data_IF_152919337967
#
_entry.id   IF_152919337967
#
_cell.length_a   1.000
_cell.length_b   1.000
_cell.length_c   1.000
_cell.angle_alpha   90.00
_cell.angle_beta   90.00
_cell.angle_gamma   90.00
#
_symmetry.space_group_name_H-M   'P 1'
#
loop_
_entity.id
_entity.type
_entity.pdbx_description
1 polymer ?
#
# COMPACT_ATOMS: atom_id res chain seq x y z
N UNK A 1 1.64 40.24 -71.29
CA UNK A 1 1.24 39.47 -70.12
C UNK A 1 2.41 39.42 -69.29
N UNK A 2 2.27 40.11 -68.48
CA UNK A 2 3.42 40.88 -67.55
C UNK A 2 2.84 39.35 -66.12
N UNK A 3 4.59 38.89 -66.03
CA UNK A 3 4.56 37.81 -64.75
C UNK A 3 5.45 38.59 -63.32
N UNK A 4 4.62 38.93 -62.73
CA UNK A 4 5.15 39.18 -61.24
C UNK A 4 5.79 38.02 -60.43
N UNK A 5 7.11 37.89 -60.44
CA UNK A 5 7.66 36.43 -59.22
C UNK A 5 7.48 37.18 -57.76
N UNK A 6 6.73 36.64 -57.19
CA UNK A 6 7.09 36.46 -55.71
C UNK A 6 8.09 35.67 -54.73
N UNK A 7 9.00 36.11 -54.75
CA UNK A 7 9.80 35.41 -53.84
C UNK A 7 10.36 35.79 -52.33
N UNK A 8 9.17 34.51 -51.59
CA UNK A 8 9.47 34.51 -49.99
C UNK A 8 10.66 34.55 -49.43
N UNK A 9 11.39 35.04 -49.04
CA UNK A 9 12.67 34.92 -48.71
C UNK A 9 12.08 34.59 -46.72
N UNK A 10 11.61 33.33 -46.69
CA UNK A 10 11.46 32.88 -44.78
C UNK A 10 12.84 32.11 -45.21
N UNK A 11 13.77 32.68 -44.81
CA UNK A 11 14.87 32.45 -44.32
C UNK A 11 14.74 31.61 -42.78
N UNK A 12 14.28 30.28 -42.59
CA UNK A 12 14.40 29.16 -41.76
C UNK A 12 15.61 29.23 -41.21
N UNK A 13 16.19 30.35 -40.64
CA UNK A 13 17.50 29.19 -39.50
C UNK A 13 17.44 27.92 -39.30
N UNK A 14 17.66 27.14 -39.86
CA UNK A 14 18.19 25.55 -39.60
C UNK A 14 19.43 25.89 -38.18
N UNK A 15 18.68 26.44 -37.02
CA UNK A 15 19.83 26.13 -36.04
C UNK A 15 20.77 24.93 -35.88
N UNK A 16 22.10 24.32 -36.01
CA UNK A 16 22.82 23.32 -35.84
C UNK A 16 21.90 22.20 -34.96
N UNK A 17 22.23 21.35 -34.74
CA UNK A 17 22.46 20.44 -33.50
C UNK A 17 23.09 20.29 -32.85
N UNK A 18 24.91 20.99 -33.22
CA UNK A 18 25.69 21.40 -32.23
C UNK A 18 25.06 22.54 -31.12
N UNK A 19 24.93 23.74 -31.93
CA UNK A 19 23.99 25.03 -31.41
C UNK A 19 23.01 24.40 -30.44
N UNK A 20 21.83 23.49 -30.92
CA UNK A 20 21.20 23.55 -30.58
C UNK A 20 21.23 23.14 -28.60
N UNK A 21 22.53 21.83 -28.99
CA UNK A 21 23.20 21.19 -27.40
C UNK A 21 23.96 21.91 -26.72
N UNK A 22 24.56 23.10 -27.50
CA UNK A 22 25.39 24.19 -26.54
C UNK A 22 24.17 24.86 -25.36
N UNK A 23 23.14 25.39 -26.17
CA UNK A 23 22.24 26.47 -25.57
C UNK A 23 21.58 25.34 -25.22
N UNK A 24 21.00 24.32 -24.73
CA UNK A 24 20.36 23.55 -23.69
C UNK A 24 21.35 23.09 -22.62
N UNK A 25 22.93 23.52 -22.58
CA UNK A 25 24.12 23.24 -21.70
C UNK A 25 23.87 24.39 -20.99
N UNK A 26 23.97 25.36 -21.82
CA UNK A 26 23.87 26.88 -21.21
C UNK A 26 22.66 26.87 -20.34
N UNK A 27 21.75 26.90 -20.57
CA UNK A 27 20.07 26.74 -19.76
C UNK A 27 20.40 25.77 -18.83
N UNK A 28 21.08 25.18 -18.82
CA UNK A 28 21.24 23.93 -17.48
C UNK A 28 22.27 24.17 -16.96
N UNK A 29 23.10 24.91 -16.95
CA UNK A 29 23.99 25.64 -16.12
C UNK A 29 23.69 26.48 -15.49
N UNK A 30 22.60 27.61 -15.83
CA UNK A 30 22.19 28.94 -15.28
C UNK A 30 20.85 28.45 -14.58
N UNK A 31 20.03 27.30 -15.03
CA UNK A 31 19.54 26.72 -14.43
C UNK A 31 19.90 26.28 -13.00
N UNK A 32 20.96 25.42 -13.03
CA UNK A 32 21.83 25.17 -11.55
C UNK A 32 22.49 26.44 -10.60
N UNK A 33 22.79 27.13 -11.06
CA UNK A 33 23.59 28.59 -10.82
C UNK A 33 22.08 29.22 -9.45
N UNK A 34 20.80 29.35 -11.06
CA UNK A 34 19.99 30.03 -9.81
C UNK A 34 19.21 29.25 -9.26
N UNK A 35 19.68 27.91 -8.61
CA UNK A 35 18.97 27.13 -7.77
C UNK A 35 19.68 26.86 -6.36
N UNK A 36 21.57 27.15 -6.98
CA UNK A 36 21.92 27.75 -5.70
C UNK A 36 21.94 29.03 -5.08
N UNK A 37 21.70 29.88 -5.98
CA UNK A 37 21.33 31.14 -5.66
C UNK A 37 20.49 31.32 -4.33
N UNK A 38 19.48 30.73 -4.77
CA UNK A 38 18.12 30.80 -4.17
C UNK A 38 18.28 29.67 -2.41
N UNK A 39 18.95 28.57 -3.05
CA UNK A 39 19.45 27.64 -1.38
C UNK A 39 20.93 28.46 -0.67
N UNK A 40 22.06 29.22 -1.00
CA UNK A 40 22.55 30.39 -0.54
C UNK A 40 21.32 31.45 -0.06
N UNK A 41 20.52 32.01 -0.24
CA UNK A 41 19.66 32.72 0.76
C UNK A 41 18.48 32.10 1.57
N UNK A 42 18.22 31.02 1.32
CA UNK A 42 17.99 29.95 2.28
C UNK A 42 18.72 29.90 3.01
N UNK A 43 19.70 29.68 3.36
CA UNK A 43 20.44 29.71 4.47
C UNK A 43 21.26 30.84 4.99
N UNK A 44 20.95 32.24 4.33
CA UNK A 44 21.07 33.19 4.90
C UNK A 44 20.17 33.68 5.46
N UNK A 45 18.96 33.18 5.19
CA UNK A 45 17.22 33.28 5.90
C UNK A 45 17.97 32.40 7.19
N UNK A 46 17.50 31.13 7.39
CA UNK A 46 17.94 30.40 8.13
C UNK A 46 18.52 31.23 9.51
N UNK A 47 19.98 31.62 9.06
CA UNK A 47 20.84 31.85 9.99
C UNK A 47 20.23 33.17 10.97
N UNK A 48 19.25 34.25 9.83
CA UNK A 48 18.98 34.96 10.30
C UNK A 48 17.58 34.90 11.27
N UNK A 49 17.10 33.59 10.96
CA UNK A 49 15.94 32.83 11.66
C UNK A 49 16.36 32.39 12.80
N UNK A 50 17.39 32.05 13.11
CA UNK A 50 18.22 31.39 14.35
C UNK A 50 18.54 32.48 15.79
N UNK A 51 18.38 33.94 14.82
CA UNK A 51 18.72 34.41 15.95
C UNK A 51 17.66 35.64 16.38
N UNK A 52 15.81 35.20 15.95
CA UNK A 52 15.26 36.07 15.67
C UNK A 52 14.10 34.87 16.52
N UNK A 53 12.62 35.23 17.06
CA UNK A 53 12.06 34.21 17.40
C UNK A 53 10.52 33.91 16.49
N UNK A 54 10.77 34.17 15.11
CA UNK A 54 10.27 34.38 14.19
C UNK A 54 9.82 32.70 13.53
N UNK A 55 10.74 31.83 13.92
CA UNK A 55 10.90 30.35 13.78
C UNK A 55 9.37 29.96 12.72
N UNK A 56 8.20 30.17 13.01
CA UNK A 56 7.12 29.27 13.23
C UNK A 56 6.55 29.95 11.81
N UNK A 57 7.13 31.31 11.48
CA UNK A 57 5.81 31.92 10.12
C UNK A 57 6.98 31.36 9.16
N UNK A 58 8.40 31.88 9.11
CA UNK A 58 9.50 31.64 7.91
C UNK A 58 9.94 30.21 7.44
N UNK A 59 9.92 29.04 8.44
CA UNK A 59 10.44 27.80 8.23
C UNK A 59 9.00 27.06 7.60
N UNK A 60 8.10 27.15 7.60
CA UNK A 60 6.91 26.47 6.44
C UNK A 60 6.74 27.10 4.98
N UNK A 61 7.38 28.07 5.20
CA UNK A 61 7.46 28.67 3.44
C UNK A 61 8.97 28.11 2.72
N UNK A 62 10.31 28.42 3.63
CA UNK A 62 11.38 27.70 3.18
C UNK A 62 11.25 26.27 3.15
N UNK A 63 10.68 25.78 3.68
CA UNK A 63 10.28 24.02 3.05
C UNK A 63 9.77 24.42 2.26
N UNK A 64 8.74 24.67 1.90
CA UNK A 64 7.50 24.75 0.51
C UNK A 64 8.40 25.08 -0.47
N UNK A 65 9.36 26.26 -0.51
CA UNK A 65 10.31 26.66 -2.09
C UNK A 65 11.61 25.30 -1.94
N UNK A 66 11.96 24.78 -0.74
CA UNK A 66 12.82 23.05 -1.04
C UNK A 66 12.40 21.93 -1.58
N UNK A 67 10.88 21.75 -1.11
CA UNK A 67 10.16 20.53 -1.67
C UNK A 67 9.79 20.82 -3.28
N UNK A 68 9.72 22.41 -3.53
CA UNK A 68 9.43 22.77 -5.27
C UNK A 68 11.05 22.56 -5.43
N UNK A 69 12.01 23.08 -5.54
CA UNK A 69 13.08 22.37 -6.10
C UNK A 69 13.25 21.24 -6.11
N UNK A 70 13.24 20.12 -5.37
CA UNK A 70 12.79 18.99 -5.56
C UNK A 70 12.46 18.30 -6.63
N UNK A 71 11.07 19.05 -6.34
CA UNK A 71 9.84 18.65 -7.74
C UNK A 71 10.71 18.69 -9.36
N UNK A 72 11.50 19.94 -9.24
CA UNK A 72 12.11 19.96 -10.81
C UNK A 72 12.77 19.11 -11.52
N UNK A 73 13.33 19.45 -12.30
CA UNK A 73 14.83 18.57 -12.82
C UNK A 73 15.87 18.86 -12.90
N UNK A 74 16.21 19.08 -11.45
CA UNK A 74 17.40 19.52 -11.11
C UNK A 74 18.84 18.86 -11.68
N UNK A 75 20.31 19.62 -11.98
CA UNK A 75 21.25 18.81 -11.76
C UNK A 75 22.22 17.88 -10.44
N UNK A 76 22.61 17.18 -10.90
CA UNK A 76 23.36 16.16 -9.86
C UNK A 76 24.20 17.04 -8.71
N UNK A 77 24.63 18.18 -9.51
CA UNK A 77 24.87 18.73 -8.13
C UNK A 77 24.51 19.36 -7.74
N UNK A 78 23.50 20.07 -7.76
CA UNK A 78 22.49 21.04 -7.17
C UNK A 78 21.70 20.20 -6.27
N UNK A 79 21.16 18.76 -6.63
CA UNK A 79 20.48 18.15 -6.14
C UNK A 79 21.73 17.65 -4.71
N UNK A 80 22.88 17.16 -4.71
CA UNK A 80 23.66 16.95 -3.65
C UNK A 80 22.87 18.08 -2.71
N UNK A 81 23.55 19.41 -2.95
CA UNK A 81 23.20 20.47 -2.52
C UNK A 81 22.25 20.59 -1.65
N UNK A 82 20.90 20.43 -2.54
CA UNK A 82 19.75 20.01 -1.88
C UNK A 82 19.52 19.41 -0.77
N UNK A 83 19.89 17.71 -0.43
CA UNK A 83 19.66 17.30 -0.01
C UNK A 83 20.48 17.43 1.57
N UNK A 84 22.06 18.46 1.23
CA UNK A 84 22.63 18.85 2.43
C UNK A 84 21.67 19.51 3.38
N UNK A 85 21.15 20.57 2.43
CA UNK A 85 20.04 21.52 3.14
C UNK A 85 18.87 21.11 3.87
N UNK A 86 18.37 20.06 3.46
CA UNK A 86 17.16 19.46 3.49
C UNK A 86 17.77 18.58 4.92
N UNK A 87 18.65 18.07 5.24
CA UNK A 87 19.29 16.96 6.34
C UNK A 87 19.90 18.45 7.16
N UNK A 88 19.87 19.66 7.02
CA UNK A 88 20.28 20.02 7.95
C UNK A 88 19.36 21.07 8.43
N UNK A 89 17.86 21.42 7.98
CA UNK A 89 16.94 21.75 8.52
C UNK A 89 16.46 20.81 9.49
N UNK A 90 16.29 19.59 8.87
CA UNK A 90 15.19 18.88 9.65
C UNK A 90 16.47 18.27 11.09
N UNK A 91 17.44 18.65 10.72
CA UNK A 91 18.35 17.97 12.06
C UNK A 91 18.18 19.28 13.26
N UNK A 92 18.32 20.38 12.16
CA UNK A 92 18.03 21.93 13.28
C UNK A 92 16.70 22.08 13.86
N UNK A 93 15.67 21.83 13.18
CA UNK A 93 13.96 22.36 13.53
C UNK A 93 13.17 21.02 13.16
N UNK A 94 13.51 19.91 13.84
CA UNK A 94 12.82 18.69 13.92
C UNK A 94 11.10 18.48 13.88
N UNK A 95 10.85 19.84 14.71
CA UNK A 95 9.20 20.33 15.23
C UNK A 95 8.50 20.35 13.60
N UNK A 96 9.29 21.34 12.94
CA UNK A 96 8.49 21.68 11.73
C UNK A 96 8.13 20.47 10.41
N UNK A 97 8.72 19.47 10.69
CA UNK A 97 8.45 18.16 10.22
C UNK A 97 7.43 17.28 10.93
N UNK A 98 7.21 16.94 12.45
CA UNK A 98 6.99 16.05 13.21
C UNK A 98 5.82 16.87 14.35
N UNK A 99 5.68 18.20 14.28
CA UNK A 99 4.66 18.74 14.68
C UNK A 99 2.94 18.37 14.01
N UNK A 100 2.24 17.95 15.04
CA UNK A 100 0.73 17.70 14.44
C UNK A 100 0.71 18.97 13.28
N UNK A 101 -0.17 18.60 11.92
CA UNK A 101 -0.49 19.62 10.83
C UNK A 101 0.20 19.72 9.51
N UNK A 102 1.59 19.41 9.83
CA UNK A 102 2.53 19.70 8.36
C UNK A 102 2.17 18.70 7.32
N UNK A 103 1.47 18.59 6.13
CA UNK A 103 1.39 17.90 4.82
C UNK A 103 2.95 18.22 4.34
N UNK A 104 3.85 18.57 4.50
CA UNK A 104 4.90 18.72 4.58
C UNK A 104 5.93 17.06 4.52
N UNK A 105 5.78 17.16 5.50
CA UNK A 105 6.04 15.30 5.87
C UNK A 105 5.76 14.69 4.60
N UNK A 106 4.90 14.50 4.16
CA UNK A 106 4.16 13.51 3.07
C UNK A 106 5.23 13.79 1.79
N UNK A 107 5.05 15.46 1.47
CA UNK A 107 5.56 15.59 -0.31
C UNK A 107 6.89 15.73 0.22
N UNK A 108 7.70 15.55 1.31
CA UNK A 108 9.08 15.00 1.45
C UNK A 108 9.50 13.60 1.05
N UNK A 109 8.84 13.18 2.18
CA UNK A 109 9.00 11.56 1.61
C UNK A 109 8.44 11.05 0.31
N UNK A 110 7.83 11.77 -0.46
CA UNK A 110 7.14 10.91 -1.86
C UNK A 110 8.67 11.52 -2.59
N UNK A 111 9.26 13.34 -2.57
CA UNK A 111 10.15 13.65 -3.06
C UNK A 111 11.15 12.57 -2.71
N UNK A 112 11.76 12.42 -1.83
CA UNK A 112 12.64 11.14 -1.47
C UNK A 112 12.67 9.96 -1.96
N UNK A 113 11.75 9.61 -2.09
CA UNK A 113 11.33 8.12 -2.90
C UNK A 113 11.39 8.05 -4.47
N UNK A 114 11.05 9.43 -4.96
CA UNK A 114 11.03 9.04 -6.51
C UNK A 114 12.75 9.66 -6.46
N UNK A 115 13.35 9.96 -5.41
CA UNK A 115 15.09 10.10 -6.05
C UNK A 115 15.57 8.82 -5.17
N UNK A 116 15.24 8.38 -4.79
CA UNK A 116 15.38 6.88 -4.35
C UNK A 116 15.77 5.97 -5.18
N UNK A 117 14.51 6.08 -6.49
CA UNK A 117 14.22 5.45 -7.68
C UNK A 117 15.27 5.97 -8.93
N UNK A 118 15.78 6.82 -8.85
CA UNK A 118 16.96 7.64 -9.84
C UNK A 118 18.06 6.82 -10.47
N UNK A 119 18.01 6.65 -11.79
CA UNK A 119 19.09 5.89 -12.12
C UNK A 119 20.60 6.49 -12.02
N UNK A 120 20.99 7.28 -11.26
CA UNK A 120 21.95 8.06 -10.48
C UNK A 120 22.51 7.51 -9.14
N UNK A 121 23.35 6.63 -9.55
CA UNK A 121 23.76 6.29 -7.89
C UNK A 121 23.73 7.24 -6.72
N UNK A 122 24.72 8.45 -6.89
CA UNK A 122 25.02 9.19 -6.28
C UNK A 122 23.82 9.90 -5.34
N UNK A 123 22.79 10.40 -6.46
CA UNK A 123 21.28 10.93 -6.11
C UNK A 123 20.66 10.03 -5.09
N UNK A 124 21.16 8.44 -5.56
CA UNK A 124 20.35 7.50 -4.55
C UNK A 124 20.79 7.64 -3.11
N UNK A 125 21.90 7.43 -2.60
CA UNK A 125 22.65 7.57 -1.96
C UNK A 125 22.62 8.69 -1.31
N UNK A 126 22.19 10.19 -1.76
CA UNK A 126 21.87 11.08 -0.62
C UNK A 126 20.70 10.92 -0.37
N UNK A 127 19.84 10.32 -0.99
CA UNK A 127 17.98 10.51 -1.22
C UNK A 127 17.80 9.42 -0.10
N UNK A 128 18.63 8.35 0.01
CA UNK A 128 18.39 7.17 1.04
C UNK A 128 18.90 7.63 2.60
N UNK A 129 19.94 8.78 2.76
CA UNK A 129 20.64 9.30 3.80
C UNK A 129 19.51 10.35 4.43
N UNK A 130 18.90 10.72 3.38
CA UNK A 130 18.10 11.53 4.18
C UNK A 130 16.65 11.11 4.50
N UNK A 131 16.42 10.42 3.52
CA UNK A 131 15.44 9.05 4.62
C UNK A 131 15.39 8.32 5.61
N UNK A 132 16.76 7.95 5.48
CA UNK A 132 17.58 7.62 6.97
C UNK A 132 16.99 8.50 8.21
N UNK A 133 17.98 9.47 7.82
CA UNK A 133 18.00 10.77 8.59
C UNK A 133 16.50 11.04 9.33
N UNK A 134 15.32 11.36 8.52
CA UNK A 134 14.08 11.91 8.93
C UNK A 134 13.38 10.57 9.88
N UNK A 135 13.96 9.26 9.31
CA UNK A 135 13.11 8.38 10.66
C UNK A 135 14.38 8.20 11.85
N UNK A 136 15.39 8.07 11.84
CA UNK A 136 16.04 8.34 12.98
C UNK A 136 15.30 10.06 13.99
N UNK A 137 15.58 11.06 13.47
CA UNK A 137 15.32 12.09 13.86
C UNK A 137 13.89 12.48 14.53
N UNK A 138 12.98 11.26 13.45
CA UNK A 138 11.12 11.29 14.17
C UNK A 138 11.08 10.05 15.24
N UNK A 139 12.17 9.06 15.34
CA UNK A 139 12.30 8.10 16.59
C UNK A 139 13.11 8.90 17.61
N UNK A 140 13.87 9.88 17.53
CA UNK A 140 14.61 10.76 18.61
C UNK A 140 13.47 11.47 19.42
N UNK A 141 12.72 11.88 18.63
CA UNK A 141 11.61 12.60 19.45
C UNK A 141 10.58 11.61 20.25
N UNK A 142 10.09 10.87 19.46
CA UNK A 142 8.85 9.90 19.66
C UNK A 142 8.97 8.82 20.37
N UNK A 143 10.41 8.53 19.98
CA UNK A 143 10.58 6.72 20.21
C UNK A 143 9.87 5.78 19.69
N UNK A 144 9.33 6.27 18.23
CA UNK A 144 8.85 5.68 17.51
C UNK A 144 8.33 6.45 15.80
N UNK A 145 8.61 6.14 14.90
CA UNK A 145 8.77 7.17 13.73
C UNK A 145 7.03 6.71 12.54
N UNK A 146 6.16 6.45 13.36
CA UNK A 146 5.22 5.87 12.73
C UNK A 146 4.25 6.95 11.79
N UNK A 147 4.73 8.13 11.69
CA UNK A 147 4.32 8.81 10.76
C UNK A 147 5.12 8.64 9.47
N UNK A 148 6.41 9.13 10.07
CA UNK A 148 7.28 8.65 8.87
C UNK A 148 7.12 7.28 8.01
N UNK A 149 6.79 6.03 8.73
CA UNK A 149 6.72 4.84 8.12
C UNK A 149 5.19 5.13 7.42
N UNK A 150 4.53 5.66 8.00
CA UNK A 150 2.79 5.84 7.35
C UNK A 150 2.88 6.64 5.91
N UNK A 151 3.70 8.27 6.03
CA UNK A 151 4.24 8.71 4.70
C UNK A 151 4.44 8.01 3.81
N UNK A 152 5.81 7.15 3.75
CA UNK A 152 6.75 6.61 2.62
C UNK A 152 5.76 5.91 2.61
N UNK A 153 4.69 4.80 3.19
CA UNK A 153 3.90 3.82 2.61
C UNK A 153 3.13 4.59 1.85
N UNK A 154 2.54 4.95 1.70
CA UNK A 154 1.47 5.94 1.11
C UNK A 154 1.66 6.77 -0.12
N UNK A 155 3.22 7.26 0.05
CA UNK A 155 3.94 8.18 -0.84
C UNK A 155 4.61 6.82 -2.08
N UNK A 156 5.00 5.55 -1.47
CA UNK A 156 4.77 4.44 -2.72
C UNK A 156 4.01 4.12 -3.21
N UNK A 157 3.26 3.72 -2.98
CA UNK A 157 1.50 3.58 -2.96
C UNK A 157 1.20 4.62 -4.37
N UNK A 158 1.74 5.40 -4.14
CA UNK A 158 1.14 6.89 -5.33
C UNK A 158 1.98 6.37 -6.44
N UNK A 159 3.38 6.64 -6.12
CA UNK A 159 4.19 6.73 -7.17
C UNK A 159 4.43 5.12 -8.14
N UNK A 160 3.52 4.01 -7.31
CA UNK A 160 3.47 2.80 -8.50
C UNK A 160 2.47 2.92 -8.77
N UNK A 161 1.33 3.55 -8.25
CA UNK A 161 0.36 3.76 -9.37
C UNK A 161 0.06 4.63 -10.11
N UNK A 162 1.32 5.56 -10.19
CA UNK A 162 1.12 6.48 -11.53
C UNK A 162 1.76 5.89 -12.72
N UNK A 163 1.73 5.84 -14.08
CA UNK A 163 2.54 5.03 -14.74
C UNK A 163 3.51 5.74 -15.63
N UNK A 164 3.96 5.96 -15.13
CA UNK A 164 5.45 7.11 -14.97
C UNK A 164 6.51 6.23 -15.73
N UNK A 165 7.10 6.09 -17.14
CA UNK A 165 8.18 5.87 -17.30
C UNK A 165 9.45 6.30 -16.51
N UNK A 166 9.50 6.68 -15.71
CA UNK A 166 10.96 7.55 -14.33
C UNK A 166 10.85 6.76 -13.57
N UNK A 167 9.92 5.41 -13.14
CA UNK A 167 9.88 4.62 -12.00
C UNK A 167 10.81 3.50 -11.92
N UNK A 168 11.60 3.28 -11.43
CA UNK A 168 12.50 2.11 -11.91
C UNK A 168 12.91 1.13 -10.46
N UNK A 169 11.83 -0.01 -10.48
CA UNK A 169 11.99 -0.78 -9.15
C UNK A 169 13.36 -1.09 -8.61
N UNK A 170 13.82 -1.62 -9.76
CA UNK A 170 15.49 -1.89 -9.50
C UNK A 170 16.48 -1.24 -8.59
N UNK A 171 16.31 0.20 -9.00
CA UNK A 171 16.77 1.28 -8.28
C UNK A 171 16.37 1.13 -7.28
N UNK A 172 14.91 1.75 -6.98
CA UNK A 172 14.35 1.75 -5.26
C UNK A 172 15.10 0.68 -4.64
N UNK A 173 14.94 -0.52 -5.06
CA UNK A 173 15.48 -1.89 -4.04
C UNK A 173 16.95 -1.63 -3.94
N UNK A 174 17.47 -1.15 -4.69
CA UNK A 174 19.00 -1.13 -4.20
C UNK A 174 19.22 -0.03 -3.18
N UNK A 175 18.32 0.91 -3.00
CA UNK A 175 17.81 2.25 -1.91
C UNK A 175 17.61 1.88 -0.59
N UNK A 176 16.87 1.05 -1.03
CA UNK A 176 16.34 0.15 0.49
C UNK A 176 17.23 -0.71 1.04
N UNK A 177 17.89 -1.52 0.53
CA UNK A 177 19.10 -2.17 1.01
C UNK A 177 20.10 -1.18 1.24
N UNK A 178 20.66 -0.25 1.06
CA UNK A 178 21.42 1.15 1.53
C UNK A 178 21.22 1.82 2.51
N UNK A 179 19.57 1.58 3.30
CA UNK A 179 19.11 2.19 3.71
C UNK A 179 19.41 1.56 5.46
N UNK A 180 19.13 -0.15 5.34
CA UNK A 180 19.36 -1.46 5.64
C UNK A 180 21.25 -0.99 6.36
N UNK A 181 22.00 -0.93 5.80
CA UNK A 181 23.10 -0.88 5.96
C UNK A 181 23.54 0.43 6.83
N UNK A 182 22.75 1.41 6.46
CA UNK A 182 22.57 2.18 7.24
C UNK A 182 22.27 2.65 8.67
N UNK A 183 21.15 1.28 9.21
CA UNK A 183 21.00 1.09 10.36
C UNK A 183 21.58 -0.07 10.79
N UNK A 184 22.29 -0.79 10.40
CA UNK A 184 23.42 -2.04 10.56
C UNK A 184 24.68 -0.69 11.07
N UNK A 185 24.87 0.21 10.73
CA UNK A 185 25.53 0.99 11.14
C UNK A 185 26.44 2.07 11.98
N UNK A 186 24.58 2.21 12.31
CA UNK A 186 24.28 3.49 13.27
C UNK A 186 24.57 2.66 14.75
N UNK A 187 25.62 2.65 15.43
CA UNK A 187 25.76 2.53 16.72
C UNK A 187 25.69 2.99 18.11
N UNK A 188 24.54 4.00 17.92
CA UNK A 188 23.83 4.96 18.57
C UNK A 188 22.85 4.40 18.90
N UNK A 189 22.20 3.36 17.90
CA UNK A 189 20.81 3.44 17.88
C UNK A 189 20.59 2.11 17.90
N UNK A 190 21.52 0.80 17.81
CA UNK A 190 21.88 -0.42 17.69
C UNK A 190 20.76 -1.37 18.93
N UNK A 191 20.80 -1.29 20.12
CA UNK A 191 20.52 -1.53 21.12
C UNK A 191 18.74 -1.05 21.34
N UNK A 192 18.28 -0.19 20.66
CA UNK A 192 17.38 0.35 20.38
C UNK A 192 16.07 -0.29 19.71
N UNK A 193 14.90 -0.34 19.32
CA UNK A 193 13.82 -1.21 18.55
C UNK A 193 14.20 -0.51 17.26
N UNK A 194 14.42 0.88 17.22
CA UNK A 194 14.78 1.82 15.90
C UNK A 194 15.40 0.31 14.28
N UNK A 195 16.57 0.15 14.66
CA UNK A 195 17.11 -1.02 13.29
C UNK A 195 15.79 -2.11 13.53
N UNK A 196 15.67 -2.17 13.95
CA UNK A 196 14.04 -3.48 13.62
C UNK A 196 13.18 -2.76 12.95
N UNK A 197 12.27 -1.47 13.02
CA UNK A 197 11.33 -1.35 13.06
C UNK A 197 12.06 -0.02 11.49
N UNK A 198 13.13 0.11 11.13
CA UNK A 198 13.43 0.19 10.28
C UNK A 198 13.55 -0.73 8.89
N UNK A 199 14.12 -1.92 9.43
CA UNK A 199 13.82 -3.57 8.68
C UNK A 199 12.47 -4.09 8.36
N UNK A 200 11.36 -3.78 9.28
CA UNK A 200 10.09 -3.62 8.80
C UNK A 200 9.38 -2.67 8.12
N UNK A 201 9.72 -1.16 8.29
CA UNK A 201 9.30 -0.88 6.85
C UNK A 201 9.73 -1.00 5.79
N UNK A 202 11.64 -1.06 5.45
CA UNK A 202 11.96 -1.62 4.28
C UNK A 202 11.37 -2.37 3.76
N UNK A 203 11.61 -3.77 4.33
CA UNK A 203 10.77 -5.27 3.79
C UNK A 203 9.03 -4.87 3.41
N UNK A 204 8.26 -3.96 4.07
CA UNK A 204 7.36 -3.86 3.55
C UNK A 204 7.08 -2.80 2.51
N UNK A 205 8.16 -2.29 2.35
CA UNK A 205 7.79 -1.00 0.89
C UNK A 205 8.43 -2.25 -0.16
N UNK A 206 9.58 -2.54 0.41
CA UNK A 206 9.89 -3.66 -0.51
C UNK A 206 8.78 -4.85 -1.07
N UNK A 207 8.29 -5.05 -0.57
CA UNK A 207 6.78 -6.17 -0.75
C UNK A 207 5.63 -5.56 -1.33
N UNK A 208 5.28 -4.00 -1.28
CA UNK A 208 4.83 -3.49 -1.77
C UNK A 208 4.34 -3.21 -3.20
N UNK A 209 6.28 -2.87 -3.14
CA UNK A 209 7.23 -2.98 -4.78
C UNK A 209 6.75 -4.25 -5.83
N UNK A 210 7.29 -4.71 -5.11
CA UNK A 210 7.74 -6.38 -5.75
C UNK A 210 6.30 -7.00 -6.10
N UNK A 211 5.38 -7.02 -5.06
CA UNK A 211 3.93 -7.55 -5.48
C UNK A 211 3.06 -6.92 -6.31
N UNK A 212 3.26 -5.24 -6.05
CA UNK A 212 2.57 -4.26 -7.56
C UNK A 212 3.39 -4.64 -8.50
N UNK A 213 4.56 -4.84 -9.12
CA UNK A 213 4.72 -5.63 -10.37
C UNK A 213 4.33 -6.87 -10.87
N UNK A 214 4.43 -7.66 -9.81
CA UNK A 214 4.02 -8.51 -10.10
C UNK A 214 2.44 -8.72 -10.18
N UNK A 215 1.37 -8.51 -10.07
CA UNK A 215 0.11 -7.81 -9.99
C UNK A 215 -0.21 -7.40 -11.53
N UNK A 216 0.71 -6.43 -12.11
CA UNK A 216 0.73 -6.11 -13.68
C UNK A 216 0.70 -7.64 -13.86
N UNK A 217 1.81 -8.37 -13.84
CA UNK A 217 2.58 -9.91 -14.68
C UNK A 217 1.06 -10.27 -14.49
N UNK A 218 0.14 -11.01 -13.05
CA UNK A 218 -0.70 -11.62 -13.32
C UNK A 218 -2.18 -11.62 -13.58
N UNK A 219 -2.22 -10.92 -14.18
CA UNK A 219 -3.78 -10.68 -15.22
C UNK A 219 -4.27 -11.69 -15.27
N UNK A 220 -3.20 -12.87 -15.77
CA UNK A 220 -3.79 -14.25 -16.45
C UNK A 220 -4.21 -15.31 -15.44
N UNK A 221 -4.23 -15.07 -14.39
CA UNK A 221 -4.51 -15.88 -12.70
C UNK A 221 -4.81 -15.02 -12.02
N UNK A 222 -6.51 -15.36 -11.94
CA UNK A 222 -7.30 -14.95 -10.64
C UNK A 222 -6.72 -14.91 -9.37
N UNK A 223 -6.29 -16.34 -9.04
CA UNK A 223 -5.86 -16.52 -8.00
C UNK A 223 -4.71 -15.82 -7.20
N UNK A 224 -3.85 -15.84 -8.23
CA UNK A 224 -2.44 -14.73 -7.99
C UNK A 224 -2.48 -13.37 -7.45
N UNK A 225 -3.78 -12.89 -8.61
CA UNK A 225 -4.31 -12.10 -8.40
C UNK A 225 -4.71 -11.16 -7.37
N UNK A 226 -5.60 -12.08 -6.68
CA UNK A 226 -6.18 -11.79 -5.57
C UNK A 226 -5.32 -12.30 -4.16
N UNK A 227 -4.42 -13.19 -4.40
CA UNK A 227 -2.95 -13.27 -3.18
C UNK A 227 -2.53 -12.43 -3.10
N UNK A 228 -1.85 -11.51 -4.38
CA UNK A 228 -1.09 -9.97 -4.61
C UNK A 228 -1.98 -8.98 -3.73
N UNK A 229 -3.31 -9.10 -4.08
CA UNK A 229 -3.58 -8.10 -3.35
C UNK A 229 -4.25 -8.00 -2.06
N UNK A 230 -4.27 -9.54 -1.65
CA UNK A 230 -4.39 -9.48 0.03
C UNK A 230 -2.75 -9.24 0.49
N UNK A 231 -1.77 -9.46 -0.34
CA UNK A 231 -0.35 -9.23 0.46
C UNK A 231 -0.11 -7.86 0.30
N UNK A 232 -0.23 -6.77 -0.93
CA UNK A 232 -0.15 -5.35 -0.51
C UNK A 232 -1.38 -5.22 0.31
N UNK A 233 -2.71 -5.55 0.20
CA UNK A 233 -2.93 -4.95 1.63
C UNK A 233 -2.92 -5.18 2.64
N UNK A 234 -2.19 -5.89 3.10
CA UNK A 234 -1.38 -6.17 4.40
C UNK A 234 -0.41 -5.22 4.73
N UNK A 235 0.29 -4.74 3.42
CA UNK A 235 1.41 -4.07 3.67
C UNK A 235 0.94 -2.67 4.29
N UNK A 236 -0.71 -2.36 4.05
CA UNK A 236 -1.30 -1.08 4.23
C UNK A 236 -2.31 -1.43 5.63
N UNK A 237 -1.44 -2.18 6.84
CA UNK A 237 -2.35 -2.26 7.90
C UNK A 237 -1.97 -1.20 8.70
N UNK A 238 -1.34 -0.07 8.52
CA UNK A 238 -0.74 0.78 9.13
C UNK A 238 -1.51 2.23 8.49
N UNK A 239 -2.21 2.48 7.44
CA UNK A 239 -2.76 2.77 6.60
C UNK A 239 -4.48 3.06 6.77
N UNK A 240 -5.26 3.29 7.37
CA UNK A 240 -6.26 2.52 7.50
C UNK A 240 -7.20 2.75 6.20
N UNK A 241 -7.23 4.16 5.33
CA UNK A 241 -7.69 4.54 4.74
C UNK A 241 -7.56 3.51 2.86
N UNK A 242 -6.41 3.15 3.02
CA UNK A 242 -5.47 2.50 1.75
C UNK A 242 -5.90 1.24 2.15
N UNK A 243 -5.81 0.29 3.56
CA UNK A 243 -6.43 -0.51 3.65
C UNK A 243 -7.57 -1.21 3.75
N UNK A 244 -9.11 0.02 3.59
CA UNK A 244 -10.09 -0.40 3.34
C UNK A 244 -10.00 -0.12 2.10
N UNK A 245 -9.78 0.88 1.55
CA UNK A 245 -9.72 0.75 -0.01
C UNK A 245 -9.28 -0.33 -0.97
N UNK A 246 -8.29 -1.00 -0.50
CA UNK A 246 -7.95 -2.15 -1.26
C UNK A 246 -8.68 -3.60 -0.61
N UNK A 247 -9.18 -3.32 0.36
CA UNK A 247 -10.18 -4.39 1.18
C UNK A 247 -11.70 -4.58 0.31
N UNK A 248 -11.81 -3.58 0.03
CA UNK A 248 -13.02 -3.06 -1.21
C UNK A 248 -13.07 -3.36 -2.72
N UNK A 249 -11.48 -3.22 -2.96
CA UNK A 249 -11.14 -3.86 -4.38
C UNK A 249 -10.96 -5.09 -4.53
N UNK A 250 -10.80 -6.04 -3.45
CA UNK A 250 -10.96 -7.42 -3.48
C UNK A 250 -12.49 -7.94 -3.75
N UNK A 251 -12.74 -7.27 -2.77
CA UNK A 251 -14.29 -7.63 -2.68
C UNK A 251 -15.37 -7.59 -3.69
N UNK A 252 -14.74 -6.31 -4.92
CA UNK A 252 -15.18 -6.01 -6.14
C UNK A 252 -15.03 -7.21 -6.95
N UNK A 253 -13.34 -7.96 -6.75
CA UNK A 253 -12.81 -8.61 -7.55
C UNK A 253 -13.64 -10.08 -6.98
N UNK A 254 -13.92 -10.57 -6.09
CA UNK A 254 -14.31 -11.44 -5.24
C UNK A 254 -15.74 -11.49 -5.85
N UNK A 255 -16.32 -10.50 -6.07
CA UNK A 255 -17.88 -10.24 -6.55
C UNK A 255 -17.45 -10.79 -8.00
N UNK A 256 -16.52 -10.04 -8.87
CA UNK A 256 -16.68 -10.21 -10.57
C UNK A 256 -16.56 -11.63 -10.74
N UNK A 257 -16.08 -12.47 -9.60
CA UNK A 257 -15.67 -14.23 -9.86
C UNK A 257 -17.40 -15.28 -9.04
N UNK A 258 -18.00 -14.31 -8.78
CA UNK A 258 -18.92 -14.65 -8.05
C UNK A 258 -19.04 -15.21 -6.73
N UNK A 259 -17.59 -15.44 -6.48
CA UNK A 259 -17.39 -15.51 -4.52
C UNK A 259 -17.83 -14.95 -3.49
N UNK A 260 -18.96 -15.05 -3.55
CA UNK A 260 -20.25 -13.77 -2.38
C UNK A 260 -19.23 -14.27 -1.11
N UNK A 261 -18.71 -15.59 -0.70
CA UNK A 261 -18.64 -15.59 0.70
C UNK A 261 -17.38 -14.99 0.95
N UNK A 262 -15.99 -14.88 0.35
CA UNK A 262 -15.17 -14.07 0.00
C UNK A 262 -15.10 -12.79 0.15
N UNK A 263 -16.24 -12.11 -0.91
CA UNK A 263 -16.56 -10.74 -1.11
C UNK A 263 -17.09 -10.30 -0.01
N UNK A 264 -18.31 -10.91 0.80
CA UNK A 264 -18.98 -10.86 2.32
C UNK A 264 -17.34 -10.54 3.46
N UNK A 265 -16.86 -11.79 3.47
CA UNK A 265 -15.66 -11.42 4.67
C UNK A 265 -14.75 -10.42 4.53
N UNK A 266 -14.34 -10.01 3.36
CA UNK A 266 -13.44 -8.58 2.70
C UNK A 266 -13.88 -7.57 3.45
N UNK A 267 -15.45 -7.44 2.68
CA UNK A 267 -16.53 -6.32 3.59
C UNK A 267 -16.49 -6.04 5.22
N UNK A 268 -16.54 -7.46 5.61
CA UNK A 268 -16.36 -7.89 7.27
C UNK A 268 -15.31 -7.36 7.77
N UNK A 269 -14.10 -7.22 7.30
CA UNK A 269 -12.81 -7.22 7.26
C UNK A 269 -12.78 -5.15 7.46
N UNK A 270 -13.52 -4.69 6.36
CA UNK A 270 -13.28 -3.18 5.92
C UNK A 270 -14.23 -2.82 7.21
N UNK A 271 -15.55 -3.36 7.69
CA UNK A 271 -16.18 -3.08 8.46
C UNK A 271 -15.34 -2.78 10.01
N UNK A 272 -14.82 -4.25 10.26
CA UNK A 272 -13.88 -4.24 11.38
C UNK A 272 -12.81 -3.24 11.81
N UNK A 273 -12.33 -2.85 10.93
CA UNK A 273 -11.55 -1.49 10.74
C UNK A 273 -11.80 -0.55 11.00
N UNK A 274 -13.12 -0.06 10.49
CA UNK A 274 -13.78 1.01 10.66
C UNK A 274 -14.13 0.87 12.13
N UNK A 275 -14.58 -0.22 12.83
CA UNK A 275 -14.86 -0.60 14.12
C UNK A 275 -14.34 -0.08 14.91
N UNK A 276 -12.82 -0.24 14.92
CA UNK A 276 -11.90 -0.11 15.25
C UNK A 276 -11.59 1.15 15.57
N UNK A 277 -11.50 2.00 14.46
CA UNK A 277 -10.93 3.37 14.71
C UNK A 277 -11.82 4.21 14.89
N UNK A 278 -13.65 3.63 14.94
CA UNK A 278 -14.15 4.90 15.63
C UNK A 278 -14.52 4.53 17.27
N UNK A 279 -14.03 3.18 17.62
CA UNK A 279 -13.96 3.34 19.12
C UNK A 279 -12.55 3.94 19.31
N UNK A 280 -11.43 4.01 19.03
CA UNK A 280 -10.26 4.91 19.25
C UNK A 280 -10.77 6.51 19.01
N UNK A 281 -11.44 6.86 18.42
CA UNK A 281 -11.94 7.97 18.35
C UNK A 281 -13.33 8.58 19.10
N UNK A 282 -14.48 8.29 19.15
CA UNK A 282 -15.67 8.38 20.22
C UNK A 282 -16.17 6.86 20.34
N UNK A 283 -15.82 6.71 21.72
CA UNK A 283 -16.27 5.47 22.35
C UNK A 283 -18.16 5.97 22.79
N UNK A 284 -18.52 5.03 22.20
CA UNK A 284 -20.10 5.36 22.21
C UNK A 284 -20.77 3.80 22.56
N UNK A 285 -21.45 3.64 23.20
CA UNK A 285 -22.06 2.36 24.70
C UNK A 285 -22.79 1.88 23.27
N UNK A 286 -23.79 2.25 22.70
CA UNK A 286 -23.79 1.58 21.12
C UNK A 286 -23.51 1.04 20.02
N UNK A 287 -22.39 1.28 20.04
CA UNK A 287 -21.19 0.74 18.78
C UNK A 287 -20.59 -0.32 19.02
N UNK A 288 -20.13 -1.23 18.21
CA UNK A 288 -19.27 -2.48 18.56
C UNK A 288 -18.44 -2.03 19.30
N UNK A 289 -17.46 -2.83 20.32
CA UNK A 289 -16.15 -2.62 20.95
C UNK A 289 -15.32 -3.26 20.04
N UNK A 290 -14.57 -2.55 19.05
CA UNK A 290 -13.92 -2.45 17.95
C UNK A 290 -14.13 -3.96 17.29
N UNK A 291 -13.39 -4.82 16.69
CA UNK A 291 -12.58 -5.77 16.21
C UNK A 291 -13.32 -7.45 17.18
N UNK A 292 -13.55 -6.69 18.59
CA UNK A 292 -13.50 -7.80 19.41
C UNK A 292 -15.37 -8.01 19.30
N UNK A 293 -16.11 -7.15 19.12
CA UNK A 293 -17.58 -7.49 19.03
C UNK A 293 -17.79 -8.36 17.59
N UNK A 294 -17.00 -8.29 16.69
CA UNK A 294 -17.37 -8.62 15.27
C UNK A 294 -16.65 -10.20 15.24
N UNK A 295 -15.74 -10.95 16.49
CA UNK A 295 -15.56 -12.25 15.83
C UNK A 295 -16.41 -13.53 15.85
N UNK A 296 -17.35 -13.31 16.20
CA UNK A 296 -18.44 -14.03 16.12
C UNK A 296 -18.79 -14.08 14.85
N UNK A 297 -18.65 -13.24 13.55
CA UNK A 297 -18.38 -13.54 12.47
C UNK A 297 -17.34 -14.50 11.84
N UNK A 298 -16.27 -13.77 12.20
CA UNK A 298 -15.54 -14.90 11.62
C UNK A 298 -14.15 -14.29 12.97
N UNK A 299 -13.15 -14.98 13.14
CA UNK A 299 -11.67 -14.62 13.82
C UNK A 299 -10.70 -14.15 13.38
N UNK A 300 -11.05 -14.45 12.31
CA UNK A 300 -9.78 -13.44 11.03
C UNK A 300 -9.94 -12.14 11.30
N UNK A 301 -11.20 -11.68 11.59
CA UNK A 301 -11.64 -10.06 12.02
C UNK A 301 -10.28 -9.74 12.57
N UNK A 302 -9.94 -10.33 13.68
CA UNK A 302 -9.20 -9.58 14.72
C UNK A 302 -7.79 -9.11 14.21
N UNK A 303 -7.47 -9.66 13.11
CA UNK A 303 -6.20 -9.00 12.15
C UNK A 303 -6.42 -7.70 11.83
N UNK A 304 -7.45 -7.15 12.30
CA UNK A 304 -7.31 -5.57 11.59
C UNK A 304 -7.47 -4.73 13.18
N UNK A 305 -6.84 -5.40 14.37
CA UNK A 305 -7.09 -5.09 15.27
C UNK A 305 -6.21 -4.12 15.64
N UNK A 306 -5.92 -2.65 16.41
CA UNK A 306 -5.09 -1.62 15.97
C UNK A 306 -4.20 -1.77 17.35
N UNK A 307 -3.43 -2.44 17.76
CA UNK A 307 -3.11 -2.68 18.92
C UNK A 307 -1.90 -2.62 19.33
N UNK A 308 -1.10 -1.88 17.56
CA UNK A 308 0.59 -1.73 17.68
C UNK A 308 0.48 -0.21 18.41
N UNK A 309 1.87 -0.31 19.24
CA UNK A 309 2.51 1.19 19.38
C UNK A 309 3.17 1.78 18.05
N UNK A 310 2.79 0.96 17.07
CA UNK A 310 3.01 1.51 15.58
C UNK A 310 2.15 2.65 14.88
N UNK A 311 0.80 2.15 15.53
CA UNK A 311 -0.53 2.93 14.87
C UNK A 311 -0.73 4.13 15.33
N UNK A 312 -0.76 5.17 14.16
CA UNK A 312 -1.17 6.38 14.31
C UNK A 312 -2.75 6.87 14.70
N UNK A 313 -2.85 7.64 15.75
CA UNK A 313 -3.89 8.04 16.47
C UNK A 313 -4.91 7.98 15.49
N UNK A 314 -6.50 8.33 15.30
CA UNK A 314 -7.25 8.79 14.04
C UNK A 314 -7.34 10.29 14.72
N UNK A 315 -7.98 10.52 13.76
CA UNK A 315 -8.03 12.32 13.75
C UNK A 315 -6.75 13.30 13.36
N UNK A 316 -5.12 12.77 14.20
CA UNK A 316 -4.19 12.87 13.66
C UNK A 316 -3.64 12.91 11.76
N UNK A 317 -2.92 14.19 11.39
CA UNK A 317 -2.61 13.82 10.20
C UNK A 317 -4.07 13.59 8.83
N UNK A 318 -5.42 13.93 9.25
CA UNK A 318 -6.00 13.64 7.95
C UNK A 318 -6.74 12.04 7.72
N UNK A 319 -6.01 11.10 9.05
CA UNK A 319 -5.95 9.89 8.93
C UNK A 319 -7.57 9.53 9.32
N UNK A 320 -8.09 8.67 8.79
CA UNK A 320 -10.10 8.30 9.04
C UNK A 320 -11.08 9.24 8.68
N UNK A 321 -10.67 10.39 7.54
CA UNK A 321 -12.04 11.77 7.32
C UNK A 321 -12.18 11.05 6.08
N UNK A 322 -11.84 9.48 5.68
CA UNK A 322 -12.63 8.88 4.54
C UNK A 322 -14.19 9.20 4.60
N UNK A 323 -15.10 9.15 3.78
CA UNK A 323 -16.35 9.20 4.07
C UNK A 323 -16.95 7.78 4.93
N UNK A 324 -16.48 6.43 4.69
CA UNK A 324 -16.30 5.22 5.20
C UNK A 324 -16.29 5.35 6.91
N UNK A 325 -15.35 6.19 7.64
CA UNK A 325 -15.35 6.03 8.98
C UNK A 325 -16.35 7.32 10.01
N UNK A 326 -17.14 6.64 9.38
CA UNK A 326 -18.44 7.37 10.25
C UNK A 326 -19.36 5.95 10.63
N UNK A 327 -20.16 6.30 11.26
CA UNK A 327 -21.19 5.28 11.42
C UNK A 327 -22.12 4.67 10.68
N UNK A 328 -22.24 5.69 9.27
CA UNK A 328 -22.68 5.32 8.41
C UNK A 328 -22.11 4.55 7.50
N UNK A 329 -20.80 5.21 7.04
CA UNK A 329 -19.86 4.05 6.48
C UNK A 329 -19.82 2.76 6.97
N UNK A 330 -19.50 2.71 8.48
CA UNK A 330 -19.96 1.04 9.17
C UNK A 330 -20.92 0.59 8.82
N UNK A 331 -22.33 1.17 9.47
CA UNK A 331 -23.98 0.50 8.89
C UNK A 331 -23.56 -0.08 7.26
N UNK A 332 -23.19 0.88 6.43
CA UNK A 332 -23.58 0.67 5.12
C UNK A 332 -21.96 -0.55 4.59
N UNK A 333 -21.04 -1.17 5.32
CA UNK A 333 -20.05 -1.71 4.90
C UNK A 333 -20.64 -3.05 5.27
N UNK A 334 -21.20 -3.23 6.48
CA UNK A 334 -22.16 -4.20 6.88
C UNK A 334 -22.97 -5.02 6.65
N UNK A 335 -23.79 -4.06 6.04
CA UNK A 335 -25.25 -4.07 5.50
C UNK A 335 -24.90 -4.99 4.10
N UNK A 336 -23.56 -4.49 2.93
CA UNK A 336 -23.47 -4.85 2.08
C UNK A 336 -22.76 -6.40 2.15
N UNK A 337 -21.95 -6.74 3.48
CA UNK A 337 -20.98 -7.61 3.80
C UNK A 337 -22.59 -8.89 3.93
N UNK A 338 -23.52 -8.34 4.32
CA UNK A 338 -25.00 -9.33 4.81
C UNK A 338 -25.40 -9.46 3.55
N UNK A 339 -25.77 -8.96 2.38
CA UNK A 339 -26.35 -9.12 1.29
C UNK A 339 -25.57 -9.64 0.71
N UNK A 340 -24.27 -10.02 0.50
CA UNK A 340 -23.32 -10.89 0.36
C UNK A 340 -22.85 -12.41 0.80
N UNK A 341 -22.70 -12.14 1.86
CA UNK A 341 -23.20 -13.54 2.81
C UNK A 341 -24.55 -14.02 2.77
N UNK A 342 -25.31 -13.20 2.58
CA UNK A 342 -26.83 -14.39 1.60
C UNK A 342 -26.80 -15.09 1.07
N UNK A 343 -26.30 -14.52 -0.40
CA UNK A 343 -26.09 -14.80 -1.75
C UNK A 343 -25.08 -16.16 -1.72
N UNK A 344 -24.31 -16.01 -0.86
CA UNK A 344 -23.32 -17.43 -0.28
C UNK A 344 -24.18 -18.24 0.64
N UNK A 345 -25.13 -18.12 1.21
CA UNK A 345 -26.24 -19.12 1.88
C UNK A 345 -25.64 -19.06 3.47
N UNK A 346 -24.78 -17.99 4.10
CA UNK A 346 -24.28 -18.08 5.40
C UNK A 346 -24.97 -17.21 6.22
N UNK A 347 -26.21 -17.87 6.20
CA UNK A 347 -27.61 -17.16 6.98
C UNK A 347 -27.12 -17.42 8.74
N UNK A 348 -26.15 -18.18 9.56
CA UNK A 348 -25.76 -17.49 10.27
C UNK A 348 -24.88 -16.98 11.14
N UNK A 349 -23.97 -16.50 9.72
CA UNK A 349 -22.96 -15.52 9.95
C UNK A 349 -23.62 -13.99 9.80
N UNK A 350 -25.02 -14.04 8.65
CA UNK A 350 -25.89 -13.12 9.21
C UNK A 350 -26.14 -12.83 9.88
N UNK A 351 -26.71 -13.66 11.15
CA UNK A 351 -27.33 -13.02 12.09
C UNK A 351 -26.23 -12.71 12.83
N UNK A 352 -25.01 -12.95 13.19
CA UNK A 352 -24.32 -12.39 14.11
C UNK A 352 -24.33 -10.74 13.31
N UNK A 353 -23.91 -10.52 12.13
CA UNK A 353 -23.95 -9.65 11.30
C UNK A 353 -25.11 -8.14 12.13
N UNK A 354 -26.13 -9.08 11.81
CA UNK A 354 -27.18 -8.12 12.63
C UNK A 354 -27.32 -7.96 14.37
N UNK A 355 -26.89 -8.99 14.90
CA UNK A 355 -26.73 -8.58 16.22
C UNK A 355 -25.82 -7.27 16.47
N UNK A 356 -24.92 -6.92 16.09
CA UNK A 356 -24.14 -5.92 15.97
C UNK A 356 -24.90 -4.30 15.67
N UNK A 357 -25.50 -4.62 14.51
CA UNK A 357 -26.07 -3.45 13.42
C UNK A 357 -27.37 -3.02 14.57
N UNK A 358 -28.28 -4.12 15.04
CA UNK A 358 -29.43 -4.09 16.09
C UNK A 358 -29.07 -3.16 17.58
N UNK A 359 -28.36 -2.76 17.81
CA UNK A 359 -28.02 -1.54 18.93
C UNK A 359 -27.89 -0.80 18.58
N UNK A 360 -27.12 0.00 17.11
CA UNK A 360 -27.14 1.06 16.64
C UNK A 360 -28.55 1.76 16.31
N UNK A 361 -29.59 0.30 15.31
CA UNK A 361 -30.75 1.28 14.59
C UNK A 361 -31.85 1.19 15.96
N UNK A 362 -31.16 0.70 17.03
CA UNK A 362 -32.20 1.00 18.17
C UNK A 362 -32.03 2.66 18.94
N UNK A 363 -30.85 2.64 18.81
CA UNK A 363 -30.37 4.07 18.96
C UNK A 363 -30.56 5.06 18.26
N UNK A 364 -30.43 4.85 17.17
CA UNK A 364 -31.03 5.82 16.32
C UNK A 364 -32.67 6.17 16.07
N UNK A 365 -32.86 5.38 16.41
CA UNK A 365 -34.85 4.65 16.38
C UNK A 365 -35.52 4.59 15.26
N UNK A 366 -34.58 3.49 14.47
CA UNK A 366 -35.00 3.24 12.90
C UNK A 366 -35.40 2.41 12.91
N UNK A 367 -37.07 2.36 13.29
CA UNK A 367 -38.09 1.23 13.32
C UNK A 367 -38.17 0.42 12.24
N UNK A 368 -38.12 1.15 11.15
CA UNK A 368 -38.04 0.31 9.47
C UNK A 368 -37.20 -0.05 9.71
N UNK A 369 -35.90 -0.20 9.57
CA UNK A 369 -34.80 -1.11 9.46
C UNK A 369 -35.05 -2.09 10.67
N UNK A 370 -35.55 -2.13 11.76
CA UNK A 370 -34.85 -2.96 12.52
C UNK A 370 -36.41 -3.83 12.12
N UNK A 371 -37.63 -3.59 11.54
CA UNK A 371 -38.56 -4.14 11.13
C UNK A 371 -37.92 -5.44 9.70
N UNK A 372 -37.48 -4.66 9.20
CA UNK A 372 -37.06 -5.79 7.80
C UNK A 372 -35.78 -6.32 8.17
N UNK A 373 -34.91 -6.12 9.72
CA UNK A 373 -33.58 -7.20 9.89
C UNK A 373 -34.38 -7.88 10.54
N UNK A 374 -35.59 -8.03 11.59
CA UNK A 374 -36.40 -9.10 12.04
C UNK A 374 -37.36 -10.21 10.99
N UNK A 375 -37.77 -9.30 10.23
CA UNK A 375 -38.21 -10.15 8.69
C UNK A 375 -37.49 -10.80 8.04
N UNK A 376 -36.30 -10.57 7.50
CA UNK A 376 -34.95 -11.32 7.17
C UNK A 376 -34.59 -12.55 7.84
N UNK A 377 -34.09 -11.87 9.11
CA UNK A 377 -34.38 -13.05 10.09
C UNK A 377 -34.89 -14.27 10.13
N UNK A 378 -36.48 -14.02 10.11
CA UNK A 378 -37.35 -14.88 10.59
C UNK A 378 -36.93 -15.68 8.90
N UNK A 379 -37.26 -15.37 7.58
CA UNK A 379 -36.75 -15.89 6.57
C UNK A 379 -36.11 -16.55 5.99
N UNK A 380 -34.46 -16.62 6.91
CA UNK A 380 -33.31 -16.80 6.87
C UNK A 380 -32.93 -18.40 8.03
N UNK A 381 -33.65 -17.88 9.13
CA UNK A 381 -33.88 -19.11 10.14
C UNK A 381 -34.81 -20.35 9.51
N UNK A 382 -35.84 -19.94 8.61
CA UNK A 382 -36.60 -20.49 7.85
C UNK A 382 -35.85 -21.65 6.92
N UNK A 383 -35.01 -21.03 5.64
CA UNK A 383 -34.26 -21.68 4.70
C UNK A 383 -33.36 -22.15 5.56
N UNK A 384 -32.68 -22.08 6.52
CA UNK A 384 -31.85 -22.99 7.55
C UNK A 384 -32.64 -23.86 7.85
N UNK A 385 -33.78 -24.19 8.61
CA UNK A 385 -34.32 -25.35 8.95
C UNK A 385 -35.04 -26.39 7.44
N UNK A 386 -35.51 -25.32 6.25
CA UNK A 386 -36.00 -26.55 5.43
C UNK A 386 -34.36 -26.85 4.50
N UNK A 387 -33.33 -26.09 3.83
CA UNK A 387 -32.10 -26.40 3.29
C UNK A 387 -31.72 -27.52 4.41
N UNK A 388 -31.23 -27.11 5.56
CA UNK A 388 -30.32 -27.90 6.74
C UNK A 388 -29.18 -28.49 5.70
N UNK A 389 -28.65 -29.77 5.21
CA UNK A 389 -27.84 -30.09 4.73
C UNK A 389 -27.51 -30.33 3.01
N UNK A 390 -28.37 -29.53 2.60
CA UNK A 390 -28.25 -29.20 1.13
C UNK A 390 -27.59 -28.13 0.94
N UNK A 391 -26.95 -27.44 1.74
CA UNK A 391 -26.34 -26.08 1.61
C UNK A 391 -24.80 -26.52 1.11
N UNK A 392 -24.32 -26.41 -0.25
CA UNK A 392 -22.80 -26.71 -0.30
C UNK A 392 -21.84 -25.81 -0.21
N UNK A 393 -21.17 -24.84 0.39
CA UNK A 393 -20.56 -24.24 0.91
C UNK A 393 -19.48 -24.52 0.10
N UNK A 394 -18.67 -25.49 -0.08
CA UNK A 394 -17.83 -25.69 -1.17
C UNK A 394 -16.89 -27.35 -0.62
N UNK A 395 -16.11 -27.71 -1.63
CA UNK A 395 -15.17 -28.81 -1.24
C UNK A 395 -13.50 -27.89 -0.81
N UNK A 396 -12.75 -28.75 -0.57
CA UNK A 396 -11.51 -28.16 -0.03
C UNK A 396 -10.31 -29.47 -0.58
N UNK A 397 -9.32 -28.58 -1.33
CA UNK A 397 -8.10 -29.13 -1.68
C UNK A 397 -6.89 -28.68 -1.63
N UNK A 398 -6.00 -29.77 -0.56
CA UNK A 398 -3.77 -28.93 -0.35
C UNK A 398 -3.85 -29.11 -1.86
N UNK A 399 -2.97 -28.31 -1.95
CA UNK A 399 -2.79 -27.98 -3.26
C UNK A 399 -0.87 -27.81 -2.96
N UNK A 400 0.56 -28.47 -3.06
CA UNK A 400 2.00 -27.99 -3.19
C UNK A 400 2.07 -27.52 -4.40
N UNK A 401 2.89 -26.72 -4.30
CA UNK A 401 3.90 -26.85 -5.40
C UNK A 401 5.36 -26.37 -5.19
N UNK A 402 5.95 -27.53 -5.92
CA UNK A 402 7.51 -28.26 -6.18
C UNK A 402 8.23 -27.80 -6.88
N UNK A 403 8.68 -27.29 -7.30
CA UNK A 403 9.97 -27.28 -8.66
C UNK A 403 10.94 -25.55 -8.36
N UNK A 404 12.14 -25.41 -8.96
CA UNK A 404 12.51 -23.89 -9.52
C UNK A 404 11.50 -23.03 -10.45
N UNK A 405 10.83 -23.21 -10.81
CA UNK A 405 10.21 -23.12 -11.87
C UNK A 405 9.25 -22.35 -11.04
N UNK A 406 8.95 -22.51 -10.12
CA UNK A 406 7.56 -21.81 -9.43
C UNK A 406 8.08 -20.63 -8.54
N UNK A 407 8.98 -20.24 -8.44
CA UNK A 407 9.51 -18.85 -7.73
C UNK A 407 9.43 -19.30 -6.61
N UNK A 408 8.92 -18.41 -6.13
CA UNK A 408 7.85 -17.82 -4.72
C UNK A 408 6.87 -19.22 -3.83
N UNK A 409 6.65 -19.76 -5.31
CA UNK A 409 6.17 -20.90 -4.94
C UNK A 409 6.48 -22.15 -4.27
N UNK A 410 7.50 -21.93 -4.74
CA UNK A 410 8.09 -23.62 -4.31
C UNK A 410 7.82 -23.72 -3.16
N UNK A 411 7.85 -25.52 -2.73
CA UNK A 411 7.54 -25.38 -1.32
C UNK A 411 6.81 -25.19 -0.61
N UNK A 412 5.57 -24.56 -1.18
CA UNK A 412 4.73 -23.59 -0.59
C UNK A 412 3.46 -24.96 -0.67
N UNK A 413 2.59 -25.16 0.28
CA UNK A 413 1.16 -25.69 0.37
C UNK A 413 0.01 -24.91 0.97
N UNK A 414 -1.13 -25.03 -0.28
CA UNK A 414 -2.29 -24.05 0.55
C UNK A 414 -3.56 -25.20 0.40
N UNK A 415 -4.57 -24.56 1.05
CA UNK A 415 -5.91 -25.05 1.19
C UNK A 415 -6.96 -24.26 0.56
N UNK A 416 -7.13 -24.82 -0.99
CA UNK A 416 -7.98 -24.08 -2.23
C UNK A 416 -9.35 -24.98 -1.71
N UNK A 417 -10.60 -23.56 -1.42
CA UNK A 417 -11.76 -23.92 -1.79
C UNK A 417 -12.30 -23.48 -2.90
N UNK A 418 -12.96 -24.50 -3.00
CA UNK A 418 -14.03 -24.92 -4.38
C UNK A 418 -15.07 -24.65 -4.42
N UNK A 419 -15.77 -23.92 -5.22
CA UNK A 419 -17.48 -23.71 -5.54
C UNK A 419 -17.99 -25.22 -5.09
N UNK A 420 -19.10 -25.71 -4.46
CA UNK A 420 -20.25 -26.62 -4.59
C UNK A 420 -19.27 -27.97 -4.50
N UNK A 421 -19.41 -28.95 -5.66
CA UNK A 421 -18.89 -30.10 -4.91
C UNK A 421 -18.01 -30.27 -6.34
N UNK A 422 -17.29 -29.48 -6.49
CA UNK A 422 -15.85 -29.78 -7.25
C UNK A 422 -15.07 -31.12 -7.09
N UNK A 423 -15.28 -31.86 -8.55
CA UNK A 423 -14.01 -32.93 -7.82
C UNK A 423 -12.34 -32.67 -7.94
N UNK A 424 -11.89 -33.86 -7.58
CA UNK A 424 -10.14 -33.74 -7.53
C UNK A 424 -9.99 -33.75 -8.95
N UNK A 425 -10.54 -34.38 -9.53
CA UNK A 425 -10.06 -34.38 -11.36
C UNK A 425 -10.50 -33.12 -12.14
N UNK A 426 -11.00 -32.63 -11.43
CA UNK A 426 -11.97 -30.80 -12.35
C UNK A 426 -10.55 -29.99 -11.51
N UNK A 427 -10.55 -29.58 -10.28
CA UNK A 427 -8.85 -28.89 -9.97
C UNK A 427 -7.81 -29.32 -10.18
N UNK A 428 -7.42 -30.67 -10.47
CA UNK A 428 -6.25 -31.30 -10.72
C UNK A 428 -6.33 -30.77 -12.41
N UNK A 429 -7.16 -31.06 -13.28
CA UNK A 429 -7.37 -31.06 -15.06
C UNK A 429 -7.31 -28.96 -14.95
N UNK A 430 -7.88 -28.48 -14.02
CA UNK A 430 -7.86 -26.99 -14.47
C UNK A 430 -6.13 -26.63 -14.19
N UNK A 431 -5.62 -27.03 -13.21
CA UNK A 431 -4.74 -26.61 -12.56
C UNK A 431 -3.25 -27.02 -13.63
N UNK A 432 -3.03 -28.38 -14.07
CA UNK A 432 -2.64 -28.66 -14.74
C UNK A 432 -2.76 -28.51 -16.51
N UNK A 433 -3.53 -27.87 -16.43
CA UNK A 433 -3.97 -26.94 -17.99
C UNK A 433 -3.01 -25.69 -18.41
N UNK A 434 -3.83 -24.94 -17.03
CA UNK A 434 -2.62 -23.75 -16.37
C UNK A 434 -1.74 -23.60 -16.74
N UNK A 435 -1.13 -24.60 -15.89
CA UNK A 435 0.83 -24.34 -15.80
C UNK A 435 1.31 -25.33 -16.97
N UNK A 436 0.69 -25.65 -17.81
CA UNK A 436 0.98 -26.52 -19.14
C UNK A 436 1.03 -25.22 -19.86
N UNK A 437 0.24 -24.51 -20.42
CA UNK A 437 0.01 -23.37 -21.14
C UNK A 437 0.91 -22.50 -20.68
N UNK A 438 1.34 -22.14 -19.19
CA UNK A 438 2.50 -21.40 -18.74
C UNK A 438 3.75 -21.80 -19.16
N UNK A 439 4.39 -23.04 -18.75
CA UNK A 439 5.22 -23.58 -18.69
C UNK A 439 5.84 -24.66 -19.80
N UNK A 440 4.66 -24.84 -20.41
CA UNK A 440 5.04 -26.27 -21.72
C UNK A 440 4.57 -27.27 -21.02
N UNK A 441 4.02 -28.50 -21.95
CA UNK A 441 3.64 -30.30 -21.68
C UNK A 441 4.52 -30.73 -20.61
N UNK A 442 5.82 -30.46 -21.27
CA UNK A 442 7.05 -31.45 -20.18
C UNK A 442 7.77 -30.88 -19.58
N UNK A 443 7.38 -30.29 -19.01
CA UNK A 443 7.96 -29.44 -17.57
C UNK A 443 6.84 -29.28 -16.06
N UNK A 444 5.75 -30.12 -16.52
CA UNK A 444 4.84 -30.13 -15.33
C UNK A 444 4.39 -31.03 -15.63
N UNK A 445 4.45 -32.24 -13.96
CA UNK A 445 4.03 -33.23 -13.62
C UNK A 445 3.07 -33.44 -12.65
N UNK A 446 2.14 -33.71 -12.55
CA UNK A 446 0.78 -33.51 -11.56
C UNK A 446 1.20 -35.00 -10.32
N UNK A 447 1.74 -34.76 -9.34
CA UNK A 447 1.91 -35.80 -7.94
C UNK A 447 0.49 -36.04 -7.09
N UNK A 448 0.13 -37.35 -8.21
CA UNK A 448 -0.64 -37.90 -7.39
C UNK A 448 -1.12 -38.97 -5.88
N UNK A 449 -0.14 -39.15 -5.46
CA UNK A 449 0.24 -39.35 -4.23
C UNK A 449 -0.22 -38.59 -3.35
N UNK A 450 -0.49 -38.66 -2.00
CA UNK A 450 -1.40 -37.64 -0.96
C UNK A 450 0.42 -37.65 -0.02
N UNK A 451 1.18 -38.87 -0.11
CA UNK A 451 2.35 -38.89 0.71
C UNK A 451 3.05 -37.81 0.85
N UNK A 452 3.57 -36.84 1.82
CA UNK A 452 4.81 -35.91 2.26
C UNK A 452 6.19 -35.97 0.75
N UNK A 453 5.76 -34.49 0.08
CA UNK A 453 6.96 -34.99 -1.04
C UNK A 453 8.35 -35.13 -0.52
N UNK A 454 8.72 -36.15 -0.92
CA UNK A 454 10.24 -35.99 -0.82
C UNK A 454 11.20 -35.04 -1.92
N UNK A 455 11.68 -33.54 -1.41
CA UNK A 455 12.39 -32.86 -2.45
C UNK A 455 13.26 -33.17 -3.15
N UNK A 456 14.11 -34.12 -2.37
CA UNK A 456 15.10 -34.87 -3.04
C UNK A 456 15.26 -35.91 -4.33
N UNK A 457 14.15 -36.69 -3.86
CA UNK A 457 13.70 -37.48 -5.53
C UNK A 457 13.35 -36.59 -6.33
N UNK A 458 12.76 -35.04 -6.14
CA UNK A 458 12.17 -34.68 -7.42
C UNK A 458 13.08 -34.25 -8.48
N UNK A 459 14.10 -33.56 -7.72
CA UNK A 459 15.60 -32.93 -8.57
C UNK A 459 16.38 -34.27 -9.09
N UNK A 460 16.47 -35.25 -8.90
CA UNK A 460 17.04 -36.46 -9.99
C UNK A 460 16.00 -36.84 -11.33
N UNK A 461 14.31 -36.38 -10.77
CA UNK A 461 13.81 -36.56 -12.24
C UNK A 461 14.06 -35.38 -13.69
N UNK A 462 14.12 -34.09 -12.75
CA UNK A 462 14.37 -32.79 -13.81
C UNK A 462 15.75 -32.57 -14.18
N UNK A 463 16.68 -33.77 -13.90
CA UNK A 463 17.87 -33.82 -14.63
C UNK A 463 18.53 -34.84 -15.14
N UNK A 464 17.24 -35.38 -15.95
CA UNK A 464 17.74 -36.30 -17.34
C UNK A 464 16.80 -35.84 -18.38
#
# INVERSE_FOLDING_TARGET
MFKIQFNNFFYFHYRSEEEITIDAHLESILASECTMIVLDTIETIIQVVQTTDCHQILLPGLLKILLHAFALNQSTWTLQNLFSHQRAIVYKFPELLFEEDTEHCADLCLRLLKHCSSCLSTVRSHASASLYLLMRQNFEIGNNFSRVKMQATMSLSWLVGQSTSQFNEIFLRKSLRTILTYADGDTDLQESAFPSQVKDLATNLYMILCDTVKLREAKDNPDMEIDLLHRIANCYQNSPDLRLTWLQNMAQKHLAMNHYAEAGMCLAHAASLVAEYLRMLESKSYMPDGCVALQKISMNLLEESAVSDDVVSPGDEGICTGKYFTENGFIGLMEQAAVFLTHAHMYEAVNNIYHVLTPIYEANRDFKKLSQVHSKLHEYFNRILVQGNKRLFGTYFRVGFYGTKFDELDGQEFIYKEPGITKLAEIASRLESFYIDKFGKTQVEMIKDSNDVNRASLDLANKK
#
